data_IF_662477037497
#
_entry.id   IF_662477037497
#
_cell.length_a   1.000
_cell.length_b   1.000
_cell.length_c   1.000
_cell.angle_alpha   90.00
_cell.angle_beta   90.00
_cell.angle_gamma   90.00
#
_symmetry.space_group_name_H-M   'P 1'
#
loop_
_entity.id
_entity.type
_entity.pdbx_description
1 polymer ?
#
# COMPACT_ATOMS: atom_id res chain seq x y z
N UNK A 1 -17.23 10.22 17.68
CA UNK A 1 -16.08 9.81 18.40
C UNK A 1 -15.63 10.30 19.46
N UNK A 2 -15.85 9.95 20.91
CA UNK A 2 -15.38 10.65 22.20
C UNK A 2 -14.15 10.58 22.71
N UNK A 3 -13.38 9.30 22.30
CA UNK A 3 -12.83 9.09 22.73
C UNK A 3 -10.92 9.77 21.90
N UNK A 4 -9.62 9.52 22.01
CA UNK A 4 -8.78 9.96 21.49
C UNK A 4 -7.83 9.26 20.63
N UNK A 5 -7.17 9.48 19.35
CA UNK A 5 -6.51 9.20 18.79
C UNK A 5 -4.98 10.07 18.77
N UNK A 6 -3.90 9.24 18.85
CA UNK A 6 -2.25 9.59 19.56
C UNK A 6 -1.13 8.39 18.47
N UNK A 7 -0.30 9.27 18.50
CA UNK A 7 0.88 7.97 18.13
C UNK A 7 1.33 7.46 19.61
N UNK A 8 1.15 6.13 19.29
CA UNK A 8 1.86 5.52 21.07
C UNK A 8 2.64 5.89 21.93
N UNK A 9 2.48 6.48 22.63
CA UNK A 9 3.39 7.31 23.71
C UNK A 9 3.41 8.12 23.45
N UNK A 10 3.04 8.90 23.00
CA UNK A 10 3.38 10.28 22.41
C UNK A 10 2.80 11.26 22.24
N UNK A 11 1.55 11.00 23.49
CA UNK A 11 0.15 11.84 23.50
C UNK A 11 0.59 13.17 24.57
N UNK A 12 1.43 12.63 24.81
CA UNK A 12 2.31 14.32 25.40
C UNK A 12 2.58 15.59 24.60
N UNK A 13 2.76 15.31 23.29
CA UNK A 13 3.13 16.36 22.52
C UNK A 13 1.32 16.38 21.57
N UNK A 14 0.71 17.80 21.70
CA UNK A 14 -0.44 17.95 21.11
C UNK A 14 -0.21 17.89 19.94
N UNK A 15 0.92 17.90 19.10
CA UNK A 15 1.59 17.74 17.97
C UNK A 15 1.18 16.26 17.36
N UNK A 16 1.06 15.55 18.13
CA UNK A 16 1.09 13.85 17.54
C UNK A 16 -0.41 13.41 18.17
N UNK A 17 -1.51 13.84 18.55
CA UNK A 17 -2.35 14.09 19.04
C UNK A 17 -3.24 14.32 17.66
N UNK A 18 -4.16 13.45 16.97
CA UNK A 18 -4.54 13.73 15.88
C UNK A 18 -6.64 13.82 15.59
N UNK A 19 -6.75 13.27 16.87
CA UNK A 19 -7.93 13.34 16.98
C UNK A 19 -8.25 14.07 18.40
N UNK A 20 -8.77 15.04 18.92
CA UNK A 20 -8.88 15.20 19.83
C UNK A 20 -10.44 14.68 20.61
N UNK A 21 -10.62 14.39 21.64
CA UNK A 21 -11.48 13.60 22.72
C UNK A 21 -12.43 14.79 22.00
N UNK A 22 -13.94 14.09 22.05
CA UNK A 22 -15.48 14.48 21.84
C UNK A 22 -15.15 15.61 20.67
N UNK A 23 -15.07 14.73 19.77
CA UNK A 23 -14.88 15.24 18.55
C UNK A 23 -15.87 15.40 17.51
N UNK A 24 -17.43 14.17 18.32
CA UNK A 24 -18.39 14.01 17.57
C UNK A 24 -18.33 12.84 15.98
N UNK A 25 -17.26 13.73 15.36
CA UNK A 25 -17.60 13.28 13.79
C UNK A 25 -17.28 11.43 13.80
N UNK A 26 -17.45 10.67 12.99
CA UNK A 26 -17.64 9.04 12.68
C UNK A 26 -16.67 8.97 11.17
N UNK A 27 -15.68 9.74 10.83
CA UNK A 27 -14.88 9.75 9.64
C UNK A 27 -13.65 10.75 10.08
N UNK A 28 -12.18 10.54 9.97
CA UNK A 28 -11.31 11.28 10.72
C UNK A 28 -10.47 11.45 9.40
N UNK A 29 -9.23 12.13 9.33
CA UNK A 29 -8.42 11.88 8.18
C UNK A 29 -7.55 12.75 9.05
N UNK A 30 -5.91 12.27 9.05
CA UNK A 30 -4.98 12.87 9.75
C UNK A 30 -3.47 12.72 8.80
N UNK A 31 -2.79 13.61 9.10
CA UNK A 31 -1.58 13.10 8.87
C UNK A 31 -0.30 12.71 10.00
N UNK A 32 0.63 12.05 9.62
CA UNK A 32 1.42 11.48 10.40
C UNK A 32 2.92 11.93 10.04
N UNK A 33 3.62 12.64 10.57
CA UNK A 33 4.85 13.30 10.10
C UNK A 33 5.59 11.97 10.19
N UNK A 34 6.92 11.82 8.99
CA UNK A 34 7.57 10.76 8.50
C UNK A 34 8.95 10.67 10.33
N UNK A 35 9.15 12.17 10.58
CA UNK A 35 10.34 12.68 11.23
C UNK A 35 10.06 12.60 13.33
N UNK A 36 8.82 12.93 13.19
CA UNK A 36 8.86 12.75 14.82
C UNK A 36 6.32 11.76 15.01
N UNK A 37 6.68 12.42 16.34
CA UNK A 37 5.87 11.28 16.70
C UNK A 37 6.05 9.71 16.84
N UNK A 38 7.12 9.69 17.16
CA UNK A 38 7.33 7.48 17.26
C UNK A 38 7.65 6.86 16.31
N UNK A 39 7.45 7.79 14.59
CA UNK A 39 7.47 7.39 13.25
C UNK A 39 9.27 6.76 13.46
N UNK A 40 9.16 5.61 13.09
CA UNK A 40 10.57 4.93 12.87
C UNK A 40 11.08 4.58 11.66
N UNK A 41 11.85 4.95 10.94
CA UNK A 41 12.72 4.00 9.58
C UNK A 41 12.95 2.62 10.15
N UNK A 42 12.68 1.78 8.85
CA UNK A 42 13.23 0.49 8.74
C UNK A 42 15.06 0.73 9.36
N UNK A 43 15.33 -0.58 9.42
CA UNK A 43 17.00 -0.68 9.53
C UNK A 43 17.38 0.17 8.19
N UNK A 44 17.26 -0.73 7.20
CA UNK A 44 17.23 0.05 5.69
C UNK A 44 16.52 1.14 4.71
N UNK A 45 15.95 1.96 5.71
CA UNK A 45 14.96 3.40 5.44
C UNK A 45 14.38 3.11 4.17
N UNK A 46 13.88 1.75 4.08
CA UNK A 46 12.70 1.17 2.85
C UNK A 46 11.38 1.62 2.79
N UNK A 47 11.01 2.27 4.60
CA UNK A 47 9.67 2.31 5.09
C UNK A 47 9.54 2.96 6.03
N UNK A 48 8.87 3.34 6.65
CA UNK A 48 8.39 4.55 8.06
C UNK A 48 7.16 3.69 8.47
N UNK A 49 7.61 3.37 9.82
CA UNK A 49 6.26 2.56 10.52
C UNK A 49 5.95 3.57 11.98
N UNK A 50 4.37 4.15 12.26
CA UNK A 50 4.09 4.20 13.34
C UNK A 50 3.12 3.58 13.72
N UNK A 51 3.17 3.72 15.03
CA UNK A 51 1.63 2.50 15.47
C UNK A 51 0.61 3.76 16.28
N UNK A 52 -0.30 3.87 15.80
CA UNK A 52 -1.23 4.59 16.24
C UNK A 52 -2.49 3.65 17.18
N UNK A 53 -3.12 4.55 18.26
CA UNK A 53 -3.41 4.44 18.88
C UNK A 53 -5.20 4.98 19.58
N UNK A 54 -6.08 3.99 19.06
CA UNK A 54 -7.82 5.13 19.19
C UNK A 54 -7.97 4.34 20.55
N UNK A 55 -7.77 5.39 21.00
CA UNK A 55 -8.76 5.25 22.69
C UNK A 55 -10.06 5.45 22.88
N UNK A 56 -11.01 4.85 23.03
CA UNK A 56 -12.23 5.21 22.82
C UNK A 56 -12.86 6.09 24.63
N UNK A 57 -12.53 5.77 25.32
CA UNK A 57 -11.96 6.54 26.43
C UNK A 57 -10.70 7.70 26.54
N UNK A 58 -11.60 8.94 26.74
CA UNK A 58 -10.08 9.96 27.09
C UNK A 58 -8.95 9.45 28.38
N UNK A 59 -9.42 9.17 29.64
CA UNK A 59 -8.62 9.07 30.76
C UNK A 59 -7.85 7.41 30.87
N UNK A 60 -8.43 6.72 30.40
CA UNK A 60 -8.25 5.41 30.25
C UNK A 60 -7.74 3.82 29.06
N UNK A 61 -6.90 3.35 28.99
CA UNK A 61 -6.62 2.72 28.01
C UNK A 61 -7.55 1.47 28.61
N UNK A 62 -8.30 0.75 27.90
CA UNK A 62 -9.23 -0.11 28.07
C UNK A 62 -9.06 -1.12 26.49
N UNK A 63 -9.52 -2.55 27.33
CA UNK A 63 -9.23 -3.49 26.27
C UNK A 63 -9.74 -3.91 24.57
N UNK A 64 -10.65 -2.37 25.09
CA UNK A 64 -11.58 -2.35 23.43
C UNK A 64 -10.97 -1.58 22.30
N UNK A 65 -9.79 -0.66 23.06
CA UNK A 65 -8.78 0.09 22.76
C UNK A 65 -7.99 -0.47 21.56
N UNK A 66 -8.05 0.24 20.19
CA UNK A 66 -7.39 -0.45 19.05
C UNK A 66 -6.12 0.65 18.95
N UNK A 67 -4.75 -0.59 18.63
CA UNK A 67 -3.53 -0.42 18.09
C UNK A 67 -3.47 -0.61 16.38
N UNK A 68 -3.25 0.67 15.75
CA UNK A 68 -2.90 0.15 13.84
C UNK A 68 -1.86 0.45 13.86
N UNK A 69 -0.71 -0.22 13.15
CA UNK A 69 0.76 -0.10 12.87
C UNK A 69 0.51 0.49 11.29
N UNK A 70 0.45 1.74 11.25
CA UNK A 70 0.99 2.12 9.96
C UNK A 70 2.45 1.87 9.82
N UNK A 71 2.50 1.51 8.18
CA UNK A 71 3.27 1.04 7.57
C UNK A 71 3.79 1.81 5.87
N UNK A 72 4.57 3.43 5.87
CA UNK A 72 4.98 3.95 4.86
C UNK A 72 5.98 3.43 3.94
N UNK A 73 5.82 2.82 2.76
CA UNK A 73 6.66 2.32 2.04
C UNK A 73 7.08 3.47 0.63
N UNK A 74 8.19 3.47 0.52
CA UNK A 74 8.69 3.82 -0.84
C UNK A 74 9.88 3.36 -1.34
N UNK A 75 9.41 2.59 -3.04
CA UNK A 75 10.40 2.30 -3.43
C UNK A 75 10.78 2.75 -4.41
N UNK A 76 11.95 2.56 -4.13
CA UNK A 76 12.96 3.37 -5.73
C UNK A 76 12.90 2.82 -6.40
N UNK A 77 12.38 1.25 -7.04
CA UNK A 77 12.55 0.46 -7.63
C UNK A 77 11.39 -0.61 -7.48
N UNK A 78 10.53 -0.57 -8.15
CA UNK A 78 9.34 -1.56 -8.20
C UNK A 78 9.53 -2.77 -8.57
N UNK A 79 9.76 -3.60 -8.32
CA UNK A 79 9.28 -5.43 -8.94
C UNK A 79 8.14 -5.92 -8.52
N UNK A 80 7.20 -5.83 -9.42
CA UNK A 80 5.90 -6.65 -9.23
C UNK A 80 5.84 -8.04 -9.88
N UNK A 81 5.51 -9.06 -8.81
CA UNK A 81 5.19 -10.16 -9.75
C UNK A 81 3.97 -10.27 -9.14
N UNK A 82 3.07 -10.85 -10.02
CA UNK A 82 0.97 -10.41 -10.06
C UNK A 82 1.01 -11.94 -9.85
N UNK A 83 0.31 -12.03 -8.59
CA UNK A 83 -0.61 -13.40 -7.85
C UNK A 83 -1.44 -13.22 -6.70
N UNK A 84 -2.33 -13.91 -6.49
CA UNK A 84 -3.93 -13.65 -6.23
C UNK A 84 -3.33 -14.70 -4.66
N UNK A 85 -3.21 -13.66 -3.40
CA UNK A 85 -3.57 -14.25 -1.75
C UNK A 85 -4.28 -15.06 -1.82
N UNK A 86 -4.20 -15.85 -0.67
CA UNK A 86 -4.98 -16.70 -0.40
C UNK A 86 -4.81 -16.39 1.82
N UNK A 87 -6.04 -16.87 2.07
CA UNK A 87 -6.44 -15.94 3.22
C UNK A 87 -6.39 -17.05 4.17
N UNK A 88 -5.84 -16.50 5.30
CA UNK A 88 -5.91 -17.31 6.80
C UNK A 88 -6.34 -16.08 8.11
N UNK A 89 -6.83 -16.66 8.90
CA UNK A 89 -7.69 -16.24 10.13
C UNK A 89 -6.63 -16.29 11.54
N UNK A 90 -7.03 -15.89 12.28
CA UNK A 90 -7.02 -14.83 13.04
C UNK A 90 -6.73 -14.61 14.95
N UNK A 91 -6.15 -13.96 15.67
CA UNK A 91 -5.98 -13.48 16.82
C UNK A 91 -5.31 -11.94 17.11
N UNK A 92 -5.79 -11.54 18.09
CA UNK A 92 -5.43 -10.18 18.24
C UNK A 92 -4.36 -9.29 17.46
N UNK A 93 -5.18 -8.71 16.86
CA UNK A 93 -4.26 -8.48 15.33
C UNK A 93 -3.80 -7.09 15.29
N UNK A 94 -2.43 -6.84 15.48
CA UNK A 94 -1.96 -5.33 15.00
C UNK A 94 -2.06 -5.41 13.40
N UNK A 95 -3.49 -4.92 13.38
CA UNK A 95 -3.81 -4.34 11.94
C UNK A 95 -2.53 -3.08 11.07
N UNK A 96 -1.56 -4.50 10.37
CA UNK A 96 -0.74 -3.57 9.66
C UNK A 96 -1.57 -2.82 8.31
N UNK A 97 -1.76 -1.30 8.28
CA UNK A 97 -2.40 -0.73 7.26
C UNK A 97 -1.00 -0.01 6.15
N UNK A 98 -0.55 -1.18 5.30
CA UNK A 98 0.52 -0.67 4.08
C UNK A 98 0.01 0.31 3.21
N UNK A 99 0.50 2.09 3.55
CA UNK A 99 -0.15 3.02 2.69
C UNK A 99 1.27 3.18 1.64
N UNK A 100 0.90 2.96 0.15
CA UNK A 100 2.13 3.62 -0.84
C UNK A 100 2.56 4.90 -0.80
N UNK A 101 3.08 5.32 -1.05
CA UNK A 101 3.42 6.72 -1.19
C UNK A 101 2.98 6.80 -2.93
N UNK A 102 2.95 6.37 -3.70
CA UNK A 102 2.99 5.99 -5.10
C UNK A 102 1.90 5.05 -5.60
N UNK A 103 1.19 5.38 -5.94
CA UNK A 103 0.08 4.38 -6.59
C UNK A 103 0.57 4.57 -8.32
N UNK A 104 1.46 3.64 -8.84
CA UNK A 104 1.69 3.03 -9.87
C UNK A 104 1.18 1.72 -10.55
N UNK A 105 -0.01 1.62 -11.72
CA UNK A 105 -0.56 1.00 -11.45
C UNK A 105 -0.02 -0.26 -13.00
N UNK A 106 1.05 -1.25 -12.51
CA UNK A 106 1.22 -1.76 -14.09
C UNK A 106 0.62 -2.75 -14.39
N UNK A 107 0.25 -3.37 -15.43
CA UNK A 107 -0.23 -3.95 -16.43
C UNK A 107 0.57 -5.00 -17.38
N UNK A 108 0.01 -5.78 -17.90
CA UNK A 108 0.31 -6.45 -18.97
C UNK A 108 -0.68 -7.11 -20.24
N UNK A 109 -0.15 -7.38 -21.71
CA UNK A 109 -1.41 -7.59 -22.08
C UNK A 109 -1.13 -8.12 -23.33
N UNK A 110 -1.20 -9.01 -23.95
CA UNK A 110 -0.90 -10.04 -25.13
C UNK A 110 -2.04 -9.06 -26.45
N UNK A 111 -1.04 -8.71 -27.24
CA UNK A 111 -2.20 -8.66 -28.48
C UNK A 111 -2.07 -9.04 -30.13
N UNK A 112 -3.13 -9.35 -30.79
CA UNK A 112 -2.52 -9.86 -32.48
C UNK A 112 -1.71 -8.79 -33.12
N UNK A 113 -0.75 -9.48 -33.56
CA UNK A 113 -0.19 -8.28 -34.46
C UNK A 113 0.92 -7.33 -34.25
N UNK A 114 1.19 -6.31 -34.32
CA UNK A 114 1.88 -5.19 -34.24
C UNK A 114 1.58 -4.20 -33.08
N UNK A 115 1.39 -4.46 -31.95
CA UNK A 115 1.43 -3.48 -30.97
C UNK A 115 2.07 -1.52 -31.03
N UNK A 116 1.70 -1.23 -30.21
CA UNK A 116 0.53 -1.27 -28.86
C UNK A 116 -0.56 -0.94 -28.45
N UNK A 117 -1.09 -0.92 -29.75
CA UNK A 117 -2.45 -0.22 -30.16
C UNK A 117 -3.79 -1.58 -31.02
N UNK A 118 -2.69 -2.96 -31.08
CA UNK A 118 -3.19 -4.07 -32.11
C UNK A 118 -4.94 -4.02 -30.88
N UNK A 119 -5.44 -5.27 -31.41
CA UNK A 119 -6.55 -5.96 -30.65
C UNK A 119 -5.98 -6.82 -29.24
N UNK A 120 -6.68 -7.30 -28.30
CA UNK A 120 -6.21 -8.27 -27.03
C UNK A 120 -6.59 -9.55 -27.88
N UNK A 121 -5.47 -10.48 -27.72
CA UNK A 121 -5.20 -12.03 -27.64
C UNK A 121 -6.78 -12.51 -27.20
N UNK A 122 -7.82 -12.98 -27.78
CA UNK A 122 -8.77 -13.95 -27.15
C UNK A 122 -8.78 -15.64 -27.92
N UNK A 123 -8.77 -16.30 -26.68
CA UNK A 123 -8.67 -17.43 -27.44
C UNK A 123 -7.68 -18.15 -27.95
N UNK A 124 -7.60 -19.37 -28.38
CA UNK A 124 -6.48 -19.75 -29.27
C UNK A 124 -5.44 -19.03 -30.46
N UNK A 125 -4.40 -18.72 -29.73
CA UNK A 125 -3.71 -18.62 -31.21
C UNK A 125 -3.06 -19.50 -31.96
N UNK A 126 -2.90 -19.02 -33.36
CA UNK A 126 -2.98 -20.38 -34.87
C UNK A 126 -1.07 -19.60 -34.79
N UNK A 127 -0.08 -21.33 -35.30
CA UNK A 127 0.90 -21.14 -35.31
C UNK A 127 1.58 -20.16 -36.76
N UNK A 128 2.44 -19.62 -36.52
CA UNK A 128 2.79 -18.43 -37.24
C UNK A 128 2.05 -17.07 -37.13
N UNK A 129 1.29 -16.75 -36.38
CA UNK A 129 0.77 -15.36 -35.82
C UNK A 129 1.87 -14.41 -35.14
N UNK A 130 1.99 -13.48 -35.73
CA UNK A 130 2.62 -12.42 -34.82
C UNK A 130 1.76 -11.77 -33.72
N UNK A 131 2.83 -12.22 -32.69
CA UNK A 131 1.97 -11.52 -31.74
C UNK A 131 2.96 -10.40 -30.93
N UNK A 132 2.19 -9.40 -30.00
CA UNK A 132 2.82 -8.35 -29.01
C UNK A 132 3.23 -8.18 -28.08
N UNK A 133 3.82 -8.33 -26.89
CA UNK A 133 3.38 -8.32 -25.43
C UNK A 133 3.57 -6.81 -25.31
N UNK A 134 2.39 -6.05 -24.67
CA UNK A 134 2.48 -4.77 -24.37
C UNK A 134 2.87 -4.94 -22.62
N UNK A 135 3.61 -4.12 -22.30
CA UNK A 135 3.94 -4.09 -20.44
C UNK A 135 3.73 -2.25 -20.34
N UNK A 136 3.12 -2.18 -19.43
CA UNK A 136 2.76 -0.52 -19.43
C UNK A 136 2.81 0.08 -17.67
N UNK A 137 2.35 1.20 -17.47
CA UNK A 137 2.48 1.85 -16.34
C UNK A 137 1.44 2.70 -16.20
N UNK A 138 0.92 2.98 -15.62
CA UNK A 138 -0.01 4.50 -14.91
C UNK A 138 0.76 4.77 -14.04
N UNK A 139 1.21 6.31 -14.46
CA UNK A 139 2.03 6.84 -13.79
C UNK A 139 1.07 8.19 -14.09
N UNK A 140 0.40 8.75 -13.44
CA UNK A 140 -0.08 10.45 -13.25
C UNK A 140 0.82 11.41 -13.33
N UNK A 141 2.03 11.41 -12.61
CA UNK A 141 2.79 12.55 -12.18
C UNK A 141 4.62 12.16 -12.90
N UNK A 142 4.88 11.09 -13.77
CA UNK A 142 5.36 11.03 -14.91
C UNK A 142 6.65 10.81 -14.04
N UNK A 143 6.66 10.71 -12.94
CA UNK A 143 7.66 10.43 -12.20
C UNK A 143 8.72 9.25 -12.36
N UNK A 144 8.13 8.16 -12.67
CA UNK A 144 8.81 7.06 -13.41
C UNK A 144 9.50 6.74 -14.42
N UNK A 145 10.11 5.59 -14.41
CA UNK A 145 10.84 5.20 -15.78
C UNK A 145 10.49 3.23 -15.81
N UNK A 146 10.68 3.19 -16.90
CA UNK A 146 9.91 1.73 -16.85
C UNK A 146 11.17 0.70 -17.59
N UNK A 147 11.21 -0.30 -16.55
CA UNK A 147 12.09 -1.13 -17.22
C UNK A 147 11.88 -2.94 -17.07
N UNK A 148 11.70 -3.36 -17.89
CA UNK A 148 11.04 -4.59 -18.27
C UNK A 148 12.83 -5.76 -18.18
N UNK A 149 12.63 -6.83 -16.67
CA UNK A 149 14.38 -7.11 -16.36
C UNK A 149 14.27 -8.09 -17.05
N UNK A 150 12.86 -9.36 -17.09
CA UNK A 150 12.90 -10.82 -17.91
C UNK A 150 11.58 -10.93 -18.08
N UNK A 151 11.51 -11.40 -19.91
CA UNK A 151 10.31 -12.80 -19.88
C UNK A 151 10.52 -13.75 -20.28
N UNK A 152 9.98 -14.69 -19.47
CA UNK A 152 9.74 -15.69 -19.70
C UNK A 152 8.21 -16.59 -19.98
N UNK A 153 8.51 -17.40 -20.90
CA UNK A 153 7.43 -18.19 -21.29
C UNK A 153 7.26 -19.60 -20.58
N UNK A 154 6.49 -19.93 -20.14
CA UNK A 154 6.58 -21.25 -19.75
C UNK A 154 5.23 -21.80 -20.30
N UNK A 155 5.16 -23.30 -20.24
CA UNK A 155 4.44 -24.44 -20.60
C UNK A 155 3.17 -24.61 -19.06
N UNK A 156 3.54 -24.08 -18.04
CA UNK A 156 2.64 -24.55 -16.63
C UNK A 156 3.33 -25.47 -15.83
N UNK A 157 4.66 -26.11 -15.95
CA UNK A 157 5.07 -27.37 -15.46
C UNK A 157 4.80 -27.17 -13.73
#
# INVERSE_FOLDING_TARGET
>A
FEGIVSSKGQHSDPRCVYVPPSSGQTFFSFRIAYTRCGTKPDLHGQFYENTVVVQYDKDLLEVWDEAKRLRCEWFNDYEKTASKPPMVIADLDVVQLDFRGDNVDCWMEIQHGKGPWAPPVSGIVPLGSTLTLVVAINDYRGEFDMRVKSCIASDGG
#
